data_IF_281687690905
#
_entry.id   IF_281687690905
#
_cell.length_a   1.000
_cell.length_b   1.000
_cell.length_c   1.000
_cell.angle_alpha   90.00
_cell.angle_beta   90.00
_cell.angle_gamma   90.00
#
_symmetry.space_group_name_H-M   'P 1'
#
loop_
_entity.id
_entity.type
_entity.pdbx_description
1 polymer ?
#
# COMPACT_ATOMS: atom_id res chain seq x y z
N UNK A 1 -10.42 -24.51 13.45
CA UNK A 1 -10.38 -24.06 12.24
C UNK A 1 -9.45 -22.68 11.93
N UNK A 2 -8.99 -22.95 10.37
CA UNK A 2 -7.90 -22.51 10.40
C UNK A 2 -8.07 -21.11 10.26
N UNK A 3 -6.77 -20.17 10.11
CA UNK A 3 -6.93 -18.75 10.40
C UNK A 3 -7.43 -18.34 8.93
N UNK A 4 -7.97 -17.28 8.99
CA UNK A 4 -8.42 -17.05 7.11
C UNK A 4 -7.23 -16.10 6.72
N UNK A 5 -6.96 -15.86 5.30
CA UNK A 5 -5.65 -15.43 4.43
C UNK A 5 -5.61 -14.01 4.49
N UNK A 6 -6.73 -13.72 5.15
CA UNK A 6 -6.68 -11.76 5.58
C UNK A 6 -5.94 -11.95 7.07
N UNK A 7 -6.25 -12.88 7.69
CA UNK A 7 -5.87 -13.04 8.60
C UNK A 7 -4.11 -12.50 8.78
N UNK A 8 -3.59 -14.20 7.93
CA UNK A 8 -2.56 -14.30 7.98
C UNK A 8 -1.63 -13.27 7.45
N UNK A 9 -2.16 -12.32 6.48
CA UNK A 9 -1.57 -11.62 5.79
C UNK A 9 -0.98 -10.19 6.77
N UNK A 10 -2.52 -9.93 8.19
CA UNK A 10 -2.28 -9.10 8.93
C UNK A 10 -1.17 -9.78 9.53
N UNK A 11 -0.83 -10.92 10.14
CA UNK A 11 -0.09 -11.49 10.86
C UNK A 11 1.83 -11.15 10.33
N UNK A 12 1.51 -11.39 9.15
CA UNK A 12 3.03 -11.41 8.52
C UNK A 12 3.47 -9.79 8.33
N UNK A 13 2.25 -8.66 8.22
CA UNK A 13 2.68 -7.26 7.92
C UNK A 13 3.57 -7.19 9.48
N UNK A 14 2.34 -7.56 10.38
CA UNK A 14 2.29 -6.88 12.13
C UNK A 14 3.87 -7.75 12.26
N UNK A 15 4.80 -8.98 12.24
CA UNK A 15 5.65 -9.39 12.33
C UNK A 15 6.87 -8.41 11.35
N UNK A 16 6.51 -8.02 10.35
CA UNK A 16 7.66 -7.17 9.70
C UNK A 16 7.71 -5.55 9.89
N UNK A 17 6.42 -5.18 10.45
CA UNK A 17 6.26 -3.73 11.24
C UNK A 17 7.04 -4.24 12.13
N UNK A 18 7.23 -5.30 13.46
CA UNK A 18 7.68 -4.77 14.31
C UNK A 18 9.09 -5.08 14.11
N UNK A 19 9.70 -5.83 13.04
CA UNK A 19 10.94 -5.83 12.96
C UNK A 19 11.73 -4.50 12.75
N UNK A 20 10.91 -3.91 11.72
CA UNK A 20 11.38 -2.63 10.76
C UNK A 20 11.14 -1.02 12.00
N UNK A 21 10.53 -1.62 12.83
CA UNK A 21 10.09 -0.51 14.00
C UNK A 21 11.59 -0.39 15.15
N UNK A 22 11.85 -1.85 15.84
CA UNK A 22 13.01 -2.28 16.00
C UNK A 22 14.07 -1.80 16.11
N UNK A 23 14.16 -1.75 14.23
CA UNK A 23 15.52 -1.10 13.97
C UNK A 23 15.47 0.50 13.35
N UNK A 24 14.24 0.94 13.77
CA UNK A 24 14.15 2.33 13.48
C UNK A 24 14.12 2.55 11.91
N UNK A 25 13.29 1.79 11.29
CA UNK A 25 12.84 1.88 9.92
C UNK A 25 11.51 2.53 9.58
N UNK A 26 11.20 3.68 10.17
CA UNK A 26 9.97 4.29 9.24
C UNK A 26 9.49 3.67 7.96
N UNK A 27 8.32 2.75 7.52
CA UNK A 27 7.81 2.50 6.98
C UNK A 27 6.07 2.37 6.94
N UNK A 28 5.82 1.88 5.74
CA UNK A 28 4.43 2.13 5.48
C UNK A 28 3.57 0.88 4.45
N UNK A 29 2.52 0.48 4.79
CA UNK A 29 2.10 -0.79 4.04
C UNK A 29 1.21 0.19 2.71
N UNK A 30 1.00 -0.16 1.54
CA UNK A 30 0.26 0.54 0.79
C UNK A 30 -0.30 -0.96 -0.20
N UNK A 31 -0.56 -0.97 -1.38
CA UNK A 31 -1.15 -1.35 -2.40
C UNK A 31 -2.77 -2.46 -2.34
N UNK A 32 -2.83 -3.09 -3.13
CA UNK A 32 -4.45 -4.17 -2.80
C UNK A 32 -4.08 -4.33 -1.44
N UNK A 33 -3.24 -4.80 -0.49
CA UNK A 33 -3.01 -5.01 0.81
C UNK A 33 -4.01 -3.48 1.17
N UNK A 34 -3.68 -2.19 1.13
CA UNK A 34 -4.08 -1.06 1.72
C UNK A 34 -5.89 -1.02 1.13
N UNK A 35 -6.29 -1.29 -0.09
CA UNK A 35 -7.73 -1.58 -0.14
C UNK A 35 -8.31 -3.03 0.93
N UNK A 36 -7.58 -4.29 1.09
CA UNK A 36 -8.35 -4.86 2.22
C UNK A 36 -8.25 -4.49 3.57
N UNK A 37 -7.31 -3.42 3.67
CA UNK A 37 -7.42 -3.09 5.33
C UNK A 37 -8.48 -1.92 5.70
N UNK A 38 -8.98 -1.09 4.31
CA UNK A 38 -10.17 -0.04 4.48
C UNK A 38 -11.16 -0.79 4.38
N UNK A 39 -11.22 -2.00 4.08
CA UNK A 39 -12.68 -3.16 3.87
C UNK A 39 -13.18 -2.45 2.62
N UNK A 40 -12.26 -2.58 1.38
CA UNK A 40 -12.55 -2.79 0.13
C UNK A 40 -13.52 -3.80 -0.24
N UNK A 41 -13.71 -3.63 -1.56
CA UNK A 41 -14.97 -4.76 -2.19
C UNK A 41 -13.55 -6.08 -2.29
N UNK A 42 -14.19 -7.61 -1.31
CA UNK A 42 -13.73 -8.28 -0.58
C UNK A 42 -12.61 -9.50 -1.89
N UNK A 43 -11.49 -8.80 -2.38
CA UNK A 43 -10.10 -8.98 -3.03
C UNK A 43 -9.17 -10.30 -2.12
N UNK A 44 -9.26 -11.05 -2.68
CA UNK A 44 -7.85 -11.83 -1.75
C UNK A 44 -6.93 -11.15 -2.35
N UNK A 45 -6.33 -10.77 -1.85
CA UNK A 45 -4.47 -10.14 -1.85
C UNK A 45 -3.41 -11.07 -1.70
N UNK A 46 -2.35 -11.54 -2.20
CA UNK A 46 -1.74 -12.83 -1.51
C UNK A 46 -0.36 -11.83 -1.97
N UNK A 47 0.03 -10.39 -1.61
CA UNK A 47 1.04 -9.98 -1.91
C UNK A 47 1.04 -8.68 -0.88
N UNK A 48 2.55 -8.03 0.36
CA UNK A 48 1.99 -6.89 0.61
C UNK A 48 2.86 -6.32 0.11
N UNK A 49 2.82 -4.79 -0.22
CA UNK A 49 4.01 -3.69 -0.86
C UNK A 49 3.82 -3.02 0.86
N UNK A 50 5.32 -3.11 1.40
CA UNK A 50 5.47 -2.05 2.14
C UNK A 50 6.89 -1.16 1.96
N UNK A 51 6.74 0.33 2.01
CA UNK A 51 7.55 1.25 1.55
C UNK A 51 8.45 2.11 2.52
N UNK A 52 9.28 1.65 2.12
CA UNK A 52 10.35 2.29 3.42
C UNK A 52 11.32 3.20 3.59
N UNK A 53 11.35 4.09 4.24
CA UNK A 53 12.26 5.29 3.93
C UNK A 53 14.08 5.41 4.27
N UNK A 54 14.37 3.86 4.39
CA UNK A 54 15.53 3.23 4.52
C UNK A 54 15.96 2.61 3.07
N UNK A 55 17.33 2.31 2.86
CA UNK A 55 17.88 1.39 1.45
C UNK A 55 17.64 -0.33 1.83
N UNK A 56 17.28 -0.95 1.02
CA UNK A 56 16.75 -2.25 1.18
C UNK A 56 18.27 -3.32 2.18
N UNK A 57 19.64 -2.73 2.27
CA UNK A 57 20.66 -3.06 3.11
C UNK A 57 19.90 -3.23 4.90
N UNK A 58 19.42 -2.49 4.94
CA UNK A 58 19.03 -2.07 6.34
C UNK A 58 18.06 -2.86 6.63
N UNK A 59 16.79 -2.67 5.81
CA UNK A 59 15.66 -4.03 6.13
C UNK A 59 16.01 -5.17 6.05
N UNK A 60 17.23 -5.73 5.00
CA UNK A 60 18.05 -7.03 5.52
C UNK A 60 18.75 -7.27 6.63
N UNK A 61 19.17 -5.96 7.13
CA UNK A 61 19.65 -6.47 8.34
C UNK A 61 18.61 -6.36 9.52
N UNK A 62 17.80 -5.86 9.62
CA UNK A 62 16.67 -6.13 10.72
C UNK A 62 16.25 -7.31 10.74
N UNK A 63 15.82 -8.06 9.19
CA UNK A 63 15.09 -9.07 9.31
C UNK A 63 16.18 -10.51 9.68
N UNK A 64 17.49 -9.71 9.43
CA UNK A 64 18.55 -11.03 9.61
C UNK A 64 18.97 -11.14 11.31
N UNK A 65 18.10 -10.07 12.12
CA UNK A 65 18.54 -9.75 13.12
C UNK A 65 17.44 -10.30 14.57
N UNK A 66 16.03 -10.59 13.76
CA UNK A 66 15.47 -11.32 14.29
C UNK A 66 15.45 -13.27 13.92
N UNK A 67 13.97 -13.72 14.09
CA UNK A 67 13.64 -15.26 13.33
C UNK A 67 13.84 -15.33 12.33
N UNK A 68 14.69 -16.08 11.86
CA UNK A 68 14.89 -16.69 10.39
C UNK A 68 14.16 -17.37 9.74
N UNK A 69 13.71 -18.28 10.55
CA UNK A 69 12.82 -19.20 10.53
C UNK A 69 11.11 -19.38 9.96
N UNK A 70 11.02 -17.76 10.79
CA UNK A 70 9.98 -17.10 10.80
C UNK A 70 9.94 -16.28 9.33
N UNK A 71 10.67 -15.57 8.74
CA UNK A 71 10.56 -14.66 8.02
C UNK A 71 12.46 -14.44 7.20
N UNK A 72 12.12 -14.39 6.15
CA UNK A 72 13.48 -14.10 5.71
C UNK A 72 13.54 -12.73 4.30
N UNK A 73 14.56 -12.77 4.13
CA UNK A 73 14.72 -11.79 2.71
C UNK A 73 15.75 -12.06 1.88
N UNK A 74 15.46 -11.59 0.82
CA UNK A 74 15.87 -12.11 -0.63
C UNK A 74 15.96 -11.09 -1.23
N UNK A 75 17.21 -10.56 -2.50
CA UNK A 75 17.26 -9.72 -3.77
C UNK A 75 16.58 -10.66 -4.34
N UNK A 76 15.73 -9.93 -5.50
CA UNK A 76 15.52 -10.56 -6.59
C UNK A 76 16.53 -9.69 -7.69
N UNK A 77 17.50 -10.59 -8.24
CA UNK A 77 17.77 -10.12 -8.93
C UNK A 77 18.03 -9.45 -10.30
N UNK A 78 16.88 -9.84 -10.45
CA UNK A 78 16.17 -9.54 -12.24
C UNK A 78 15.33 -8.28 -12.10
N UNK A 79 14.48 -7.88 -10.79
CA UNK A 79 13.72 -6.53 -10.65
C UNK A 79 14.70 -6.16 -9.97
N UNK A 80 16.09 -5.99 -9.59
CA UNK A 80 16.58 -5.02 -8.53
C UNK A 80 15.56 -4.55 -7.10
N UNK A 81 14.51 -5.67 -6.67
CA UNK A 81 13.80 -5.06 -5.11
C UNK A 81 14.59 -6.59 -4.88
N UNK A 82 13.53 -5.67 -3.21
CA UNK A 82 13.86 -7.09 -1.99
C UNK A 82 12.55 -7.25 -1.80
N UNK A 83 12.97 -8.84 -1.89
CA UNK A 83 11.12 -9.51 -0.57
C UNK A 83 11.78 -10.00 0.42
N UNK A 84 10.69 -9.88 1.20
CA UNK A 84 10.67 -10.53 2.47
C UNK A 84 9.95 -11.43 2.63
N UNK A 85 9.88 -12.84 2.70
CA UNK A 85 8.97 -13.74 3.20
C UNK A 85 8.42 -13.88 4.49
N UNK A 86 7.17 -14.47 4.50
CA UNK A 86 7.30 -14.77 5.90
C UNK A 86 6.46 -16.61 5.93
N UNK A 87 7.10 -17.38 6.65
CA UNK A 87 7.04 -18.72 6.26
C UNK A 87 5.74 -19.42 6.94
N UNK A 88 5.49 -18.92 7.91
CA UNK A 88 4.14 -19.81 8.63
C UNK A 88 2.97 -20.23 8.24
N UNK A 89 2.59 -19.01 7.51
CA UNK A 89 1.26 -19.94 6.59
C UNK A 89 1.55 -20.98 5.47
N UNK A 90 1.15 -21.84 5.16
CA UNK A 90 1.24 -23.01 3.70
C UNK A 90 0.23 -21.96 3.15
N UNK A 91 -0.14 -21.41 1.69
CA UNK A 91 1.27 -21.23 1.30
C UNK A 91 2.17 -19.79 2.15
N UNK A 92 2.90 -19.90 1.67
CA UNK A 92 3.95 -18.09 2.47
C UNK A 92 3.22 -16.83 1.87
N UNK A 93 3.44 -16.14 2.34
CA UNK A 93 3.56 -14.98 2.12
C UNK A 93 4.74 -14.15 1.81
N UNK A 94 4.52 -13.25 0.23
CA UNK A 94 6.11 -12.42 -0.41
C UNK A 94 5.01 -11.16 0.04
N UNK A 95 6.05 -10.21 0.72
CA UNK A 95 6.58 -8.99 1.17
C UNK A 95 7.35 -8.09 -0.17
N UNK A 96 6.83 -7.48 -1.26
CA UNK A 96 7.78 -6.49 -1.50
C UNK A 96 7.84 -5.19 -0.86
N UNK A 97 9.05 -5.16 -0.64
CA UNK A 97 9.87 -3.97 -0.15
C UNK A 97 10.00 -2.60 -1.24
N UNK A 98 10.02 -1.52 -1.17
CA UNK A 98 10.14 -0.29 -2.27
C UNK A 98 10.64 0.44 -1.18
N UNK A 99 11.61 1.20 -1.72
CA UNK A 99 12.17 2.62 -1.36
C UNK A 99 11.28 3.77 -1.34
N UNK A 100 10.72 4.47 -0.37
CA UNK A 100 10.62 5.83 -0.55
C UNK A 100 10.95 6.63 -1.64
N UNK A 101 9.61 7.25 -2.23
CA UNK A 101 10.18 7.95 -3.93
C UNK A 101 10.42 7.21 -4.57
N UNK A 102 10.79 5.65 -4.39
CA UNK A 102 10.93 5.35 -5.68
C UNK A 102 9.33 4.72 -6.31
N UNK A 103 8.79 4.12 -5.43
CA UNK A 103 7.14 3.91 -5.22
C UNK A 103 6.77 4.98 -3.72
N UNK A 104 5.34 5.77 -4.33
CA UNK A 104 4.54 6.26 -3.00
C UNK A 104 5.13 7.69 -2.52
N UNK A 105 5.13 8.63 -1.92
CA UNK A 105 5.61 9.43 -1.55
C UNK A 105 6.73 9.27 -0.80
N UNK A 106 8.06 10.57 -1.47
CA UNK A 106 9.60 10.56 -0.73
C UNK A 106 9.63 10.79 0.79
N UNK A 107 8.52 11.23 1.34
CA UNK A 107 8.77 10.91 2.80
C UNK A 107 7.48 10.16 3.32
N UNK A 108 7.91 9.48 3.95
CA UNK A 108 6.82 8.79 4.76
C UNK A 108 6.63 9.93 6.32
N UNK A 109 5.84 10.13 6.75
CA UNK A 109 5.47 11.17 7.97
C UNK A 109 3.99 11.54 8.30
N UNK A 110 3.15 12.21 9.39
CA UNK A 110 1.42 12.11 9.49
C UNK A 110 0.91 12.48 8.85
N UNK A 111 1.42 13.37 7.85
CA UNK A 111 0.44 13.66 6.59
C UNK A 111 0.49 12.38 5.29
N UNK A 112 1.58 11.63 5.17
CA UNK A 112 1.49 10.76 4.15
C UNK A 112 1.34 9.41 4.86
N UNK A 113 1.08 8.90 5.99
CA UNK A 113 0.83 7.79 6.51
C UNK A 113 -0.30 7.95 7.41
N UNK A 114 -1.20 6.71 7.67
CA UNK A 114 -1.82 6.98 8.72
C UNK A 114 -1.85 5.21 9.59
N UNK A 115 -2.50 4.75 10.65
CA UNK A 115 -2.57 3.97 11.07
C UNK A 115 -4.07 3.13 10.75
N UNK A 116 -3.97 1.83 10.54
CA UNK A 116 -4.88 0.86 9.99
C UNK A 116 -4.78 -0.20 11.15
N UNK A 117 -5.50 -0.72 12.48
CA UNK A 117 -5.14 -1.83 13.07
C UNK A 117 -4.16 -1.63 13.63
N UNK A 118 -3.57 -1.04 14.17
CA UNK A 118 -2.01 -0.31 14.58
C UNK A 118 -0.74 -0.72 13.64
N UNK A 119 -1.27 -0.56 12.07
CA UNK A 119 -0.23 -0.81 11.22
C UNK A 119 -0.46 0.60 10.41
N UNK A 120 1.41 0.78 9.80
CA UNK A 120 1.41 2.24 9.36
C UNK A 120 0.67 2.12 7.78
N UNK A 121 -0.03 2.60 7.14
CA UNK A 121 -0.34 2.49 5.72
C UNK A 121 -0.45 3.81 5.11
N UNK A 122 -0.19 3.74 3.83
CA UNK A 122 -0.16 5.31 3.45
C UNK A 122 -1.46 6.11 3.36
N UNK A 123 -1.68 6.92 3.70
CA UNK A 123 -2.72 7.89 3.63
C UNK A 123 -3.55 7.78 2.35
N UNK A 124 -4.48 8.28 2.39
CA UNK A 124 -6.15 7.85 1.46
C UNK A 124 -5.77 8.89 0.25
N UNK A 125 -4.96 9.94 0.63
CA UNK A 125 -4.21 10.81 -0.66
C UNK A 125 -3.23 9.73 -1.09
N UNK A 126 -1.89 9.79 -1.26
CA UNK A 126 -0.99 8.99 -1.11
C UNK A 126 -1.49 7.44 -2.06
N UNK A 127 -2.46 6.89 -1.05
CA UNK A 127 -3.22 5.69 -1.91
C UNK A 127 -3.53 6.16 -3.15
N UNK A 128 -4.40 7.00 -3.60
CA UNK A 128 -5.28 7.66 -4.52
C UNK A 128 -3.92 7.98 -5.85
N UNK A 129 -3.04 8.58 -5.13
CA UNK A 129 -2.34 9.64 -6.18
C UNK A 129 -1.46 8.14 -6.77
N UNK A 130 -0.96 7.41 -5.97
CA UNK A 130 -0.23 6.06 -6.52
C UNK A 130 -1.30 5.41 -7.40
N UNK A 131 -2.33 4.57 -7.02
CA UNK A 131 -3.36 4.18 -7.64
C UNK A 131 -3.68 4.65 -8.94
N UNK A 132 -4.26 6.05 -9.02
CA UNK A 132 -4.24 6.97 -10.68
C UNK A 132 -3.75 6.73 -11.64
N UNK A 133 -2.24 7.00 -10.95
CA UNK A 133 -0.95 6.73 -11.37
C UNK A 133 -0.49 5.20 -12.23
N UNK A 134 -0.87 4.12 -11.55
CA UNK A 134 -0.89 2.98 -11.97
C UNK A 134 -1.97 2.70 -13.21
N UNK A 135 -3.86 3.13 -12.93
CA UNK A 135 -4.25 2.82 -13.01
C UNK A 135 -3.95 3.70 -14.89
N UNK A 136 -3.31 4.68 -14.51
CA UNK A 136 -3.25 5.67 -15.96
C UNK A 136 -2.38 4.88 -17.31
N UNK A 137 -1.06 3.83 -16.32
CA UNK A 137 -0.48 3.37 -17.64
C UNK A 137 -0.98 2.39 -18.18
N UNK A 138 -1.51 1.52 -17.17
CA UNK A 138 -2.44 -0.21 -17.82
C UNK A 138 -4.04 0.31 -17.62
N UNK A 139 -4.68 0.66 -17.66
CA UNK A 139 -6.32 0.98 -17.58
C UNK A 139 -6.54 0.05 -17.51
N UNK A 140 -6.49 -0.50 -16.50
CA UNK A 140 -7.02 -1.59 -16.27
C UNK A 140 -8.69 -1.58 -15.69
N UNK A 141 -9.36 -2.09 -15.12
CA UNK A 141 -10.65 -2.41 -14.45
C UNK A 141 -10.58 -2.29 -12.88
N UNK A 142 -9.32 -3.06 -12.00
CA UNK A 142 -9.11 -3.31 -11.27
C UNK A 142 -8.68 -2.34 -10.30
N UNK A 143 -7.48 -1.57 -10.58
CA UNK A 143 -7.46 -0.22 -10.20
C UNK A 143 -8.60 0.63 -10.11
N UNK A 144 -9.07 1.02 -11.30
CA UNK A 144 -10.37 2.09 -11.36
C UNK A 144 -10.94 1.24 -10.02
N UNK A 145 -11.77 -0.03 -9.76
CA UNK A 145 -12.47 0.30 -8.74
C UNK A 145 -11.92 0.27 -7.38
N UNK A 146 -10.80 0.00 -7.33
CA UNK A 146 -9.81 0.78 -5.83
C UNK A 146 -10.34 1.69 -5.92
N UNK A 147 -9.89 2.74 -6.97
CA UNK A 147 -9.87 4.25 -6.94
C UNK A 147 -11.74 4.72 -6.54
N UNK A 148 -12.58 3.91 -7.72
CA UNK A 148 -14.02 4.33 -6.63
C UNK A 148 -14.37 4.37 -6.23
N UNK A 149 -14.01 2.65 -5.03
CA UNK A 149 -13.67 2.49 -3.86
C UNK A 149 -14.12 3.51 -2.78
N UNK A 150 -12.43 4.24 -2.95
CA UNK A 150 -11.85 5.45 -2.39
C UNK A 150 -12.45 6.47 -1.90
N UNK A 151 -13.14 6.81 -3.51
CA UNK A 151 -13.93 8.15 -3.73
C UNK A 151 -15.52 7.79 -2.92
N UNK A 152 -15.83 6.70 -3.39
CA UNK A 152 -17.03 6.58 -2.55
C UNK A 152 -16.97 7.10 -1.01
N UNK A 153 -16.17 6.54 -0.74
CA UNK A 153 -15.72 6.07 1.15
C UNK A 153 -15.11 6.78 1.89
N UNK A 154 -14.09 7.49 1.51
CA UNK A 154 -12.78 8.36 1.63
C UNK A 154 -12.84 9.72 1.28
N UNK A 155 -13.46 10.50 -0.05
CA UNK A 155 -12.80 11.55 -0.38
C UNK A 155 -13.13 12.87 0.17
N UNK A 156 -13.47 13.08 1.80
CA UNK A 156 -13.63 13.73 2.85
C UNK A 156 -12.27 13.94 3.14
N UNK A 157 -11.28 13.16 2.71
CA UNK A 157 -9.78 12.90 3.48
C UNK A 157 -8.71 12.85 2.17
N UNK A 158 -9.60 13.26 1.11
CA UNK A 158 -8.26 13.79 0.03
C UNK A 158 -7.88 14.93 0.19
N UNK A 159 -6.49 15.05 -0.40
CA UNK A 159 -5.95 16.20 -0.48
C UNK A 159 -5.87 16.45 -1.89
N UNK A 160 -6.69 17.23 -2.63
CA UNK A 160 -6.61 17.42 -4.07
C UNK A 160 -5.58 17.83 -4.40
N UNK A 161 -4.47 18.63 -4.06
CA UNK A 161 -3.19 19.12 -4.16
C UNK A 161 -2.62 18.44 -5.18
N UNK A 162 -2.31 16.91 -4.10
CA UNK A 162 -1.41 15.97 -4.72
C UNK A 162 -1.95 14.84 -5.56
N UNK A 163 -3.43 14.82 -6.27
CA UNK A 163 -3.76 13.61 -7.08
C UNK A 163 -3.21 14.72 -8.07
N UNK A 164 -2.67 13.68 -9.29
CA UNK A 164 -2.72 14.01 -10.74
C UNK A 164 -4.08 14.49 -11.29
N UNK A 165 -4.45 15.54 -11.60
CA UNK A 165 -5.77 16.02 -11.75
C UNK A 165 -6.12 15.46 -13.01
N UNK A 166 -5.41 15.53 -14.25
CA UNK A 166 -5.69 14.98 -15.57
C UNK A 166 -5.72 13.75 -15.74
N UNK A 167 -5.56 13.11 -15.13
CA UNK A 167 -5.15 11.50 -15.01
C UNK A 167 -6.81 10.75 -14.05
N UNK A 168 -7.10 11.67 -12.94
CA UNK A 168 -8.27 11.33 -12.37
C UNK A 168 -9.50 11.87 -13.23
N UNK A 169 -9.31 12.77 -13.88
CA UNK A 169 -10.38 13.36 -15.23
C UNK A 169 -10.46 12.36 -16.05
N UNK A 170 -9.66 11.64 -16.64
CA UNK A 170 -9.08 10.51 -17.15
C UNK A 170 -10.07 9.52 -16.68
N UNK A 171 -10.20 9.61 -15.67
CA UNK A 171 -10.98 8.03 -14.66
C UNK A 171 -11.88 8.24 -14.91
N UNK A 172 -12.98 9.57 -14.26
CA UNK A 172 -13.90 9.71 -14.62
C UNK A 172 -14.67 9.81 -15.73
N UNK A 173 -14.30 10.41 -16.75
CA UNK A 173 -14.55 9.73 -17.61
C UNK A 173 -15.23 8.29 -18.32
N UNK A 174 -14.23 7.39 -18.30
CA UNK A 174 -13.71 6.36 -18.04
C UNK A 174 -15.04 5.36 -17.57
N UNK A 175 -15.04 5.72 -15.96
CA UNK A 175 -15.72 5.10 -15.05
C UNK A 175 -16.59 6.28 -14.95
N UNK A 176 -18.24 6.34 -15.13
CA UNK A 176 -18.94 7.21 -14.18
C UNK A 176 -19.46 7.43 -13.00
N UNK A 177 -19.03 6.23 -12.07
CA UNK A 177 -18.96 6.20 -10.65
C UNK A 177 -18.05 6.98 -9.96
N UNK A 178 -16.76 7.61 -10.69
CA UNK A 178 -16.49 8.43 -10.23
C UNK A 178 -16.70 9.91 -10.28
N UNK A 179 -17.51 10.44 -11.18
CA UNK A 179 -17.54 11.47 -11.72
C UNK A 179 -18.14 12.24 -10.49
N UNK A 180 -19.55 11.76 -9.65
CA UNK A 180 -20.38 12.40 -8.67
C UNK A 180 -18.79 12.79 -7.54
N UNK A 181 -18.20 11.83 -7.20
CA UNK A 181 -17.24 12.22 -5.60
C UNK A 181 -16.34 12.57 -6.37
N UNK A 182 -15.49 12.80 -7.61
CA UNK A 182 -14.42 13.52 -8.02
C UNK A 182 -15.16 15.10 -7.80
N UNK A 183 -15.90 15.59 -8.35
CA UNK A 183 -16.78 16.53 -8.59
C UNK A 183 -16.81 17.24 -6.73
N UNK A 184 -17.05 16.48 -5.89
CA UNK A 184 -17.25 17.14 -4.91
C UNK A 184 -15.81 17.53 -4.09
N UNK A 185 -15.02 16.17 -4.37
CA UNK A 185 -13.48 16.95 -4.06
C UNK A 185 -12.76 18.28 -4.54
N UNK A 186 -13.15 18.24 -6.00
CA UNK A 186 -13.04 20.01 -6.42
C UNK A 186 -13.84 21.09 -5.78
N UNK A 187 -14.93 21.07 -5.82
CA UNK A 187 -15.65 22.05 -5.25
C UNK A 187 -15.23 22.79 -3.69
N UNK A 188 -14.56 21.35 -3.32
CA UNK A 188 -14.30 22.09 -2.19
C UNK A 188 -12.67 22.58 -1.64
N UNK A 189 -12.25 22.81 -2.70
CA UNK A 189 -10.77 23.76 -3.14
C UNK A 189 -10.88 24.66 -3.72
N UNK A 190 -12.23 25.14 -4.13
CA UNK A 190 -13.33 26.45 -4.87
C UNK A 190 -13.01 27.43 -3.98
#
# INVERSE_FOLDING_TARGET
>A
MGMSRTTQIFDAAAVLSDLLTQANIIHAFAGNFEVVALGGPGRDTEEILCIVMSGFRHVREAIQAGDTEIMTANMASWANRLFVKYHEPIPPIDIEICVAGEEGPRNLNPQTVMALQNLPFLSVTEFMRAKVRVWANRSNAEDAQDVIFILNRYWASIDLNRIPEADMDRLATAYPAAEAPWNAIKERYQ
#
